data_IF_424026175660
#
_entry.id   IF_424026175660
#
_cell.length_a   1.000
_cell.length_b   1.000
_cell.length_c   1.000
_cell.angle_alpha   90.00
_cell.angle_beta   90.00
_cell.angle_gamma   90.00
#
_symmetry.space_group_name_H-M   'P 1'
#
loop_
_entity.id
_entity.type
_entity.pdbx_description
1 polymer ?
#
# COMPACT_ATOMS: atom_id res chain seq x y z
N UNK A 1 14.24 -25.65 27.51
CA UNK A 1 14.55 -24.47 25.88
C UNK A 1 13.41 -23.84 25.19
N UNK A 2 13.07 -22.82 25.41
CA UNK A 2 12.25 -21.89 25.02
C UNK A 2 12.52 -21.80 23.87
N UNK A 3 12.72 -21.99 22.50
CA UNK A 3 12.91 -22.00 20.81
C UNK A 3 12.51 -20.77 20.96
N UNK A 4 13.27 -19.52 20.80
CA UNK A 4 12.78 -17.85 20.26
C UNK A 4 11.88 -18.04 19.41
N UNK A 5 10.35 -18.34 18.93
CA UNK A 5 10.04 -18.09 17.36
C UNK A 5 10.79 -16.69 16.85
N UNK A 6 11.28 -16.99 15.71
CA UNK A 6 11.68 -16.00 14.69
C UNK A 6 10.14 -15.09 14.52
N UNK A 7 10.35 -13.49 14.51
CA UNK A 7 9.36 -13.19 14.34
C UNK A 7 8.98 -12.96 12.73
N UNK A 8 8.11 -12.72 12.13
CA UNK A 8 7.90 -13.04 10.74
C UNK A 8 8.57 -11.40 10.50
N UNK A 9 9.15 -11.45 9.31
CA UNK A 9 9.67 -10.46 8.60
C UNK A 9 8.89 -9.12 8.19
N UNK A 10 7.98 -8.98 8.35
CA UNK A 10 7.26 -8.05 8.47
C UNK A 10 6.96 -7.06 9.53
N UNK A 11 7.15 -7.95 10.41
CA UNK A 11 6.62 -7.43 12.39
C UNK A 11 8.28 -6.88 12.61
N UNK A 12 9.35 -7.58 11.80
CA UNK A 12 10.72 -7.19 12.59
C UNK A 12 11.37 -5.81 11.54
N UNK A 13 10.40 -5.68 10.45
CA UNK A 13 10.65 -4.28 9.89
C UNK A 13 10.05 -2.86 10.14
N UNK A 14 9.29 -3.32 11.36
CA UNK A 14 8.10 -1.83 11.46
C UNK A 14 6.42 -2.13 11.01
N UNK A 15 6.52 -3.38 10.58
CA UNK A 15 5.41 -3.66 10.12
C UNK A 15 4.93 -3.26 8.36
N UNK A 16 5.97 -2.84 7.90
CA UNK A 16 6.32 -2.18 6.23
C UNK A 16 7.81 -2.62 5.74
N UNK A 17 7.59 -3.61 4.72
CA UNK A 17 8.74 -3.79 4.31
C UNK A 17 8.81 -4.16 2.79
N UNK A 18 10.08 -2.91 2.32
CA UNK A 18 10.21 -3.23 0.79
C UNK A 18 10.83 -4.20 0.33
N UNK A 19 10.20 -4.53 -0.39
CA UNK A 19 11.13 -6.18 -1.35
C UNK A 19 11.34 -5.74 -2.78
N UNK A 20 12.31 -5.98 -3.32
CA UNK A 20 12.55 -6.25 -4.35
C UNK A 20 12.89 -7.25 -5.68
N UNK A 21 12.27 -7.41 -6.62
CA UNK A 21 12.17 -8.41 -7.48
C UNK A 21 10.75 -9.65 -6.97
N UNK A 22 9.53 -9.31 -6.11
CA UNK A 22 8.86 -10.21 -5.84
C UNK A 22 8.20 -10.33 -7.13
N UNK A 23 7.99 -9.82 -7.99
CA UNK A 23 7.03 -9.62 -9.51
C UNK A 23 8.13 -9.74 -10.69
N UNK A 24 7.96 -10.85 -11.12
CA UNK A 24 8.81 -11.25 -12.61
C UNK A 24 8.73 -9.96 -13.56
N UNK A 25 9.59 -9.86 -14.16
CA UNK A 25 9.60 -8.48 -15.97
C UNK A 25 8.16 -8.99 -16.68
N UNK A 26 7.73 -10.43 -16.93
CA UNK A 26 6.59 -10.63 -17.57
C UNK A 26 5.25 -10.29 -16.99
N UNK A 27 5.25 -10.48 -15.46
CA UNK A 27 4.54 -10.26 -14.75
C UNK A 27 3.99 -8.55 -14.73
N UNK A 28 5.39 -8.16 -14.49
CA UNK A 28 5.55 -6.55 -14.22
C UNK A 28 4.73 -5.99 -15.83
N UNK A 29 5.19 -6.33 -16.65
CA UNK A 29 4.60 -5.45 -17.88
C UNK A 29 3.30 -5.89 -18.58
N UNK A 30 2.57 -6.97 -17.87
CA UNK A 30 1.02 -7.26 -17.88
C UNK A 30 0.75 -6.14 -17.08
N UNK A 31 1.16 -6.23 -16.14
CA UNK A 31 0.12 -5.00 -15.00
C UNK A 31 0.63 -3.73 -15.50
N UNK A 32 1.89 -3.29 -15.77
CA UNK A 32 1.99 -1.83 -16.32
C UNK A 32 1.01 -1.59 -17.43
N UNK A 33 0.86 -2.30 -18.61
CA UNK A 33 0.00 -2.13 -19.76
C UNK A 33 -1.63 -2.22 -18.68
N UNK A 34 -1.97 -3.28 -17.99
CA UNK A 34 -3.48 -3.00 -17.79
C UNK A 34 -3.14 -2.14 -16.91
N UNK A 35 -2.57 -1.42 -16.15
CA UNK A 35 -2.94 0.11 -15.23
C UNK A 35 -2.69 0.93 -16.01
N UNK A 36 -1.61 1.53 -17.68
CA UNK A 36 -2.15 2.47 -18.15
C UNK A 36 -3.53 2.09 -18.90
N UNK A 37 -3.72 0.94 -19.21
CA UNK A 37 -5.23 1.46 -19.97
C UNK A 37 -6.31 1.40 -19.21
N UNK A 38 -6.10 1.22 -17.98
CA UNK A 38 -7.11 1.47 -17.07
C UNK A 38 -7.15 3.26 -16.45
N UNK A 39 -6.00 3.96 -16.93
CA UNK A 39 -5.86 4.92 -16.26
C UNK A 39 -7.07 6.14 -17.18
N UNK A 40 -7.51 6.26 -18.05
CA UNK A 40 -8.33 6.89 -18.88
C UNK A 40 -10.07 6.91 -18.64
N UNK A 41 -10.07 5.58 -18.16
CA UNK A 41 -11.15 5.56 -17.36
C UNK A 41 -11.29 5.43 -15.35
N UNK A 42 -9.62 5.57 -14.92
CA UNK A 42 -9.52 6.11 -13.76
C UNK A 42 -10.80 7.22 -13.50
N UNK A 43 -11.38 7.23 -12.49
CA UNK A 43 -11.90 8.36 -11.29
C UNK A 43 -11.46 8.94 -10.22
N UNK A 44 -11.42 10.06 -10.37
CA UNK A 44 -10.96 11.10 -9.35
C UNK A 44 -11.59 11.05 -8.03
N UNK A 45 -10.87 10.70 -7.04
CA UNK A 45 -10.92 10.72 -5.33
C UNK A 45 -10.67 12.12 -5.16
N UNK A 46 -11.68 13.10 -4.58
CA UNK A 46 -11.29 14.48 -3.88
C UNK A 46 -12.07 14.00 -2.56
N UNK A 47 -11.40 14.40 -1.28
CA UNK A 47 -12.18 14.82 -0.03
C UNK A 47 -11.09 15.42 0.75
N UNK A 48 -11.78 16.48 1.41
CA UNK A 48 -10.56 18.18 1.94
C UNK A 48 -10.67 17.33 3.29
N UNK A 49 -11.61 16.27 3.93
CA UNK A 49 -11.56 16.36 5.58
C UNK A 49 -11.41 14.70 5.63
N UNK A 50 -10.11 14.16 7.00
CA UNK A 50 -10.32 13.67 7.74
C UNK A 50 -11.60 13.04 8.12
N UNK A 51 -12.26 11.98 7.95
CA UNK A 51 -13.11 11.30 9.62
C UNK A 51 -12.50 10.56 10.41
N UNK A 52 -12.79 10.63 11.42
CA UNK A 52 -12.29 10.19 12.63
C UNK A 52 -11.94 8.50 12.50
N UNK A 53 -10.65 8.18 12.53
CA UNK A 53 -10.13 6.84 12.39
C UNK A 53 -9.63 6.27 13.32
N UNK A 54 -9.79 6.84 14.76
CA UNK A 54 -9.47 5.94 16.23
C UNK A 54 -8.41 4.93 15.88
N UNK A 55 -8.92 3.72 16.49
CA UNK A 55 -8.05 2.44 16.33
C UNK A 55 -7.72 2.11 15.28
N UNK A 56 -8.80 2.22 13.99
CA UNK A 56 -8.40 1.16 12.93
C UNK A 56 -9.50 2.10 12.23
N UNK A 57 -8.96 1.89 10.70
CA UNK A 57 -9.41 2.05 9.67
C UNK A 57 -9.80 4.13 10.16
N UNK A 58 -9.82 4.61 8.77
CA UNK A 58 -10.11 6.21 8.49
C UNK A 58 -10.89 6.25 7.47
N UNK A 59 -11.51 7.69 7.31
CA UNK A 59 -12.03 7.73 5.55
C UNK A 59 -10.96 9.26 5.82
N UNK A 60 -9.51 8.79 5.06
CA UNK A 60 -9.06 10.01 5.29
C UNK A 60 -9.07 11.05 3.96
N UNK A 61 -8.75 12.41 3.97
CA UNK A 61 -8.61 13.21 2.79
C UNK A 61 -7.79 12.64 1.92
N UNK A 62 -8.27 13.25 0.64
CA UNK A 62 -7.69 12.25 -0.12
C UNK A 62 -7.26 13.40 -1.40
N UNK A 63 -6.82 13.06 -2.66
CA UNK A 63 -6.65 13.43 -3.80
C UNK A 63 -5.78 12.77 -4.55
N UNK A 64 -6.58 11.61 -5.58
CA UNK A 64 -5.89 10.83 -6.69
C UNK A 64 -7.06 10.14 -6.88
N UNK A 65 -6.60 9.53 -8.64
CA UNK A 65 -7.38 9.27 -9.36
C UNK A 65 -7.09 7.88 -8.93
N UNK A 66 -8.49 6.61 -9.21
CA UNK A 66 -8.89 5.23 -9.05
C UNK A 66 -8.85 4.32 -10.34
N UNK A 67 -8.81 3.36 -10.45
CA UNK A 67 -9.45 2.49 -11.14
C UNK A 67 -9.78 0.66 -10.93
N UNK A 68 -10.15 0.15 -10.94
CA UNK A 68 -10.69 -1.21 -10.69
C UNK A 68 -9.60 -2.43 -11.49
N UNK A 69 -8.60 -3.25 -10.80
CA UNK A 69 -7.88 -3.89 -11.36
C UNK A 69 -8.57 -4.90 -13.07
N UNK A 70 -7.89 -5.01 -13.56
CA UNK A 70 -8.38 -6.27 -14.72
C UNK A 70 -7.60 -7.22 -14.48
N UNK A 71 -7.92 -8.25 -15.65
CA UNK A 71 -7.69 -9.57 -15.86
C UNK A 71 -6.00 -9.61 -14.77
N UNK A 72 -4.89 -9.36 -15.63
CA UNK A 72 -3.84 -9.51 -14.96
C UNK A 72 -3.69 -9.51 -13.30
N UNK A 73 -4.22 -7.97 -13.32
CA UNK A 73 -4.06 -7.76 -11.01
C UNK A 73 -5.09 -8.70 -10.81
N UNK A 74 -5.81 -9.52 -11.37
CA UNK A 74 -7.09 -10.08 -10.44
C UNK A 74 -5.89 -11.79 -10.61
N UNK A 75 -5.05 -12.47 -11.41
CA UNK A 75 -4.66 -13.66 -12.00
C UNK A 75 -3.24 -14.00 -10.64
N UNK A 76 -2.96 -12.04 -10.70
CA UNK A 76 -1.53 -11.78 -9.70
C UNK A 76 -2.22 -11.96 -8.00
N UNK A 77 -3.32 -11.28 -8.33
CA UNK A 77 -4.05 -11.20 -6.50
C UNK A 77 -4.62 -12.72 -5.96
N UNK A 78 -5.41 -13.56 -6.89
CA UNK A 78 -5.15 -15.29 -6.58
C UNK A 78 -4.13 -16.49 -6.68
N UNK A 79 -2.95 -15.43 -7.10
CA UNK A 79 -2.28 -16.75 -7.44
C UNK A 79 -1.32 -17.36 -5.76
N UNK A 80 -1.43 -18.37 -5.95
CA UNK A 80 -0.96 -19.42 -5.02
C UNK A 80 0.37 -19.26 -4.51
N UNK A 81 1.36 -18.93 -5.00
CA UNK A 81 2.63 -18.72 -5.33
C UNK A 81 2.89 -17.72 -4.19
N UNK A 82 2.46 -16.54 -4.33
CA UNK A 82 2.13 -15.12 -3.97
C UNK A 82 1.48 -15.23 -2.84
N UNK A 83 0.12 -15.92 -2.45
CA UNK A 83 -0.30 -15.78 -1.40
C UNK A 83 0.70 -17.06 -0.47
N UNK A 84 0.89 -17.82 -0.87
CA UNK A 84 2.55 -18.95 0.40
C UNK A 84 3.60 -18.57 0.45
N UNK A 85 3.91 -17.13 -0.35
CA UNK A 85 5.32 -15.97 0.03
C UNK A 85 4.47 -15.17 1.12
N UNK A 86 3.33 -14.33 0.81
CA UNK A 86 2.98 -13.46 2.10
C UNK A 86 2.66 -13.62 3.79
N UNK A 87 2.25 -15.25 3.15
CA UNK A 87 1.45 -15.59 4.39
C UNK A 87 3.26 -16.25 5.13
N UNK A 88 4.01 -16.68 4.45
CA UNK A 88 5.16 -16.64 5.20
C UNK A 88 5.77 -15.66 5.98
N UNK A 89 5.53 -14.24 5.06
CA UNK A 89 6.25 -13.22 5.67
C UNK A 89 5.43 -12.55 6.61
N UNK A 90 4.12 -12.68 7.15
CA UNK A 90 3.14 -12.02 7.83
C UNK A 90 3.26 -13.43 9.03
N UNK A 91 3.60 -14.68 8.51
CA UNK A 91 3.43 -15.33 9.95
C UNK A 91 1.89 -16.12 9.96
N UNK A 92 0.93 -15.67 9.06
CA UNK A 92 -0.23 -16.13 9.36
C UNK A 92 -0.69 -16.30 7.66
N UNK A 93 -2.16 -16.96 7.80
CA UNK A 93 -2.64 -17.57 6.53
C UNK A 93 -3.47 -15.80 6.24
N UNK A 94 -3.35 -15.59 4.52
CA UNK A 94 -3.89 -14.38 3.92
C UNK A 94 -4.95 -15.28 3.00
N UNK A 95 -6.04 -14.27 2.71
CA UNK A 95 -6.53 -14.48 1.71
C UNK A 95 -7.38 -12.91 1.31
N UNK A 96 -7.47 -12.92 0.00
CA UNK A 96 -7.71 -11.73 -0.63
C UNK A 96 -9.20 -11.59 -0.15
N UNK A 97 -9.32 -9.48 -0.13
CA UNK A 97 -10.63 -8.96 0.69
C UNK A 97 -11.42 -8.72 -0.22
N UNK A 98 -11.28 -9.15 -1.41
CA UNK A 98 -12.37 -8.42 -2.58
C UNK A 98 -11.93 -10.06 -4.09
N UNK A 99 -12.77 -9.77 -4.67
CA UNK A 99 -12.31 -10.15 -6.13
C UNK A 99 -11.13 -9.94 -7.28
N UNK A 100 -11.12 -8.22 -6.97
CA UNK A 100 -10.17 -7.40 -7.74
C UNK A 100 -9.39 -6.49 -7.01
N UNK A 101 -7.93 -6.31 -6.87
CA UNK A 101 -6.92 -5.15 -6.91
C UNK A 101 -7.87 -3.86 -7.55
N UNK A 102 -6.98 -3.02 -7.29
CA UNK A 102 -7.54 -1.39 -7.25
C UNK A 102 -5.76 -1.12 -8.45
N UNK A 103 -6.04 -0.05 -9.04
CA UNK A 103 -4.34 0.87 -9.23
C UNK A 103 -4.95 2.10 -8.84
N UNK A 104 -3.93 2.46 -8.46
CA UNK A 104 -3.99 4.49 -8.10
C UNK A 104 -2.75 5.06 -8.49
N UNK A 105 -3.53 6.40 -9.07
CA UNK A 105 -2.41 7.21 -9.80
C UNK A 105 -2.39 8.77 -8.70
N UNK A 106 -1.17 8.75 -8.72
CA UNK A 106 -0.87 10.33 -8.05
C UNK A 106 0.26 10.43 -9.22
N UNK A 107 -0.88 11.42 -9.82
CA UNK A 107 0.26 12.07 -11.38
C UNK A 107 -0.29 13.19 -11.77
N UNK A 108 -0.78 13.96 -10.42
CA UNK A 108 -1.17 15.06 -10.61
C UNK A 108 -0.66 16.04 -9.50
N UNK A 109 -0.01 17.39 -9.78
CA UNK A 109 0.46 18.06 -8.49
C UNK A 109 -0.47 18.15 -7.19
N UNK A 110 -0.17 17.89 -5.80
CA UNK A 110 -1.14 17.57 -5.10
C UNK A 110 -1.48 16.31 -5.08
N UNK A 111 -1.91 15.21 -5.41
CA UNK A 111 -2.02 13.95 -5.41
C UNK A 111 -1.60 13.32 -3.97
N UNK A 112 -2.18 13.00 -3.25
CA UNK A 112 -2.11 12.44 -1.88
C UNK A 112 -3.11 11.51 -1.36
N UNK A 113 -2.92 11.42 -0.24
CA UNK A 113 -3.47 10.22 0.81
C UNK A 113 -3.31 10.39 1.65
N UNK A 114 -4.43 11.01 2.63
CA UNK A 114 -3.62 11.40 4.54
C UNK A 114 -3.25 10.30 5.32
N UNK A 115 -2.96 10.63 6.27
CA UNK A 115 -3.02 9.34 7.64
C UNK A 115 -3.86 8.68 8.08
N UNK A 116 -4.25 7.66 7.82
CA UNK A 116 -5.15 6.07 8.01
C UNK A 116 -4.38 4.84 8.12
N UNK A 117 -5.13 3.94 8.74
CA UNK A 117 -5.21 2.70 8.41
C UNK A 117 -5.99 2.65 7.52
N UNK A 118 -5.59 0.94 6.60
CA UNK A 118 -6.74 0.63 5.62
C UNK A 118 -7.67 0.23 6.07
N UNK A 119 -8.89 -0.28 5.42
CA UNK A 119 -10.12 -0.68 5.83
C UNK A 119 -10.43 -2.08 6.29
N UNK A 120 -11.09 -1.96 7.36
CA UNK A 120 -11.43 -2.79 8.16
C UNK A 120 -11.35 -4.23 8.12
N UNK A 121 -11.54 -4.47 6.75
CA UNK A 121 -11.10 -6.25 6.04
C UNK A 121 -9.64 -6.60 5.59
N UNK A 122 -9.13 -5.61 5.17
CA UNK A 122 -7.87 -5.01 4.80
C UNK A 122 -6.63 -5.05 5.76
N UNK A 123 -5.86 -6.42 6.25
CA UNK A 123 -5.18 -6.18 7.56
C UNK A 123 -3.67 -6.22 6.97
N UNK A 124 -3.33 -6.73 5.67
CA UNK A 124 -2.09 -6.78 4.51
C UNK A 124 -2.60 -5.88 3.50
N UNK A 125 -1.57 -5.17 3.36
CA UNK A 125 -2.01 -4.18 1.93
C UNK A 125 -0.80 -4.65 1.05
N UNK A 126 -0.36 -5.13 -0.09
CA UNK A 126 0.74 -5.42 -1.63
C UNK A 126 0.25 -4.07 -2.07
N UNK A 127 1.66 -3.45 -1.92
CA UNK A 127 1.77 -1.94 -3.05
C UNK A 127 3.00 -2.17 -3.72
N UNK A 128 2.50 -2.52 -5.26
CA UNK A 128 3.37 -2.51 -6.25
C UNK A 128 3.63 -1.45 -7.15
N UNK A 129 4.85 -0.53 -7.11
CA UNK A 129 5.07 0.63 -8.06
C UNK A 129 5.52 0.03 -9.41
N UNK A 130 3.97 0.41 -10.16
CA UNK A 130 4.22 0.40 -11.54
C UNK A 130 4.60 1.24 -12.92
N UNK A 131 4.91 2.33 -12.12
CA UNK A 131 5.11 3.50 -12.90
C UNK A 131 5.85 4.79 -11.81
N UNK A 132 6.99 5.10 -12.52
CA UNK A 132 7.43 6.56 -11.50
C UNK A 132 8.43 7.61 -11.93
N UNK A 133 8.24 8.77 -11.46
CA UNK A 133 8.77 9.88 -12.38
C UNK A 133 8.99 10.90 -10.87
N UNK A 134 10.11 11.10 -11.18
CA UNK A 134 10.46 11.71 -9.61
C UNK A 134 10.64 13.22 -9.93
N UNK A 135 10.08 14.26 -8.76
CA UNK A 135 9.92 15.40 -9.60
C UNK A 135 11.83 15.59 -8.74
N UNK A 136 11.87 16.89 -9.46
CA UNK A 136 13.20 17.68 -8.56
C UNK A 136 13.09 18.13 -7.15
N UNK A 137 11.93 17.52 -6.17
CA UNK A 137 11.95 17.76 -4.91
C UNK A 137 11.56 16.52 -4.31
N UNK A 138 12.03 16.18 -2.99
CA UNK A 138 11.10 15.16 -2.07
C UNK A 138 9.62 15.18 -2.81
N UNK A 139 8.87 14.21 -3.04
CA UNK A 139 7.58 14.14 -2.90
C UNK A 139 7.05 12.89 -3.03
N UNK A 140 5.48 12.37 -3.04
CA UNK A 140 4.92 11.61 -2.92
C UNK A 140 5.35 10.36 -2.05
N UNK A 141 6.23 10.49 -0.89
CA UNK A 141 6.31 8.74 -0.48
C UNK A 141 5.53 8.71 0.06
N UNK A 142 5.41 7.05 0.57
CA UNK A 142 5.00 6.40 1.67
C UNK A 142 5.29 6.53 2.61
N UNK A 143 4.88 7.13 4.07
CA UNK A 143 5.40 7.51 5.22
C UNK A 143 4.80 6.59 6.23
N UNK A 144 5.43 5.78 7.03
CA UNK A 144 4.78 4.69 8.36
C UNK A 144 5.16 5.26 9.03
N UNK A 145 4.28 5.05 10.08
CA UNK A 145 4.29 5.44 11.87
C UNK A 145 4.41 4.10 12.35
N UNK A 146 5.75 3.51 12.41
CA UNK A 146 5.71 1.69 13.33
C UNK A 146 5.54 2.13 14.50
N UNK A 147 6.21 3.51 15.34
CA UNK A 147 5.90 3.36 16.87
C UNK A 147 4.12 3.55 16.91
N UNK A 148 3.75 4.34 16.48
CA UNK A 148 1.95 4.78 16.34
C UNK A 148 0.75 3.68 16.18
N UNK A 149 1.36 2.36 16.24
CA UNK A 149 0.39 1.61 15.98
C UNK A 149 -0.66 1.47 17.63
N UNK A 150 -0.34 1.63 18.83
CA UNK A 150 -1.50 2.32 19.72
C UNK A 150 -1.91 3.44 20.13
N UNK A 151 -2.01 4.28 18.83
CA UNK A 151 -2.15 5.73 18.66
C UNK A 151 -3.41 5.91 18.19
N UNK A 152 -4.44 6.68 19.10
CA UNK A 152 -5.75 6.96 17.70
C UNK A 152 -4.97 7.77 16.89
N UNK A 153 -5.55 7.68 15.41
CA UNK A 153 -4.88 8.55 14.23
C UNK A 153 -4.97 9.84 14.42
N UNK A 154 -5.80 10.81 15.28
CA UNK A 154 -6.27 11.74 15.41
C UNK A 154 -5.52 12.56 16.54
N UNK A 155 -4.70 11.47 17.21
CA UNK A 155 -3.15 11.63 18.01
C UNK A 155 -1.94 11.61 18.03
N UNK A 156 -1.73 11.29 16.33
CA UNK A 156 -0.54 10.83 15.87
C UNK A 156 -0.26 12.32 15.21
N UNK A 157 0.94 12.90 16.27
CA UNK A 157 1.58 14.44 15.92
C UNK A 157 2.13 13.73 14.76
N UNK A 158 2.40 15.13 14.01
CA UNK A 158 3.02 15.23 12.65
C UNK A 158 4.55 15.09 12.56
N UNK A 159 4.88 15.39 13.94
CA UNK A 159 6.40 15.34 14.10
C UNK A 159 6.73 13.75 14.89
N UNK A 160 5.40 13.01 15.06
CA UNK A 160 5.77 11.41 15.37
C UNK A 160 7.07 10.58 14.60
N UNK A 161 7.79 10.07 15.28
CA UNK A 161 8.59 9.16 14.77
C UNK A 161 8.23 8.53 13.79
N UNK A 162 8.67 8.63 11.99
CA UNK A 162 8.18 7.74 11.15
C UNK A 162 9.24 7.21 9.96
N UNK A 163 9.04 6.53 9.18
CA UNK A 163 10.04 6.25 8.03
C UNK A 163 9.06 6.34 6.74
N UNK A 164 10.24 6.85 5.79
CA UNK A 164 9.66 7.63 4.35
C UNK A 164 10.01 6.25 3.34
N UNK A 165 8.90 5.37 2.67
CA UNK A 165 9.14 4.80 1.51
C UNK A 165 9.62 5.24 0.34
N UNK A 166 10.43 5.22 -0.58
CA UNK A 166 10.21 5.34 -1.94
C UNK A 166 10.51 4.16 -3.39
N UNK A 167 8.92 3.65 -3.32
CA UNK A 167 9.33 2.40 -4.02
C UNK A 167 9.87 2.90 -4.85
N UNK A 168 11.13 2.11 -5.79
CA UNK A 168 11.13 2.42 -7.54
C UNK A 168 10.15 1.61 -8.21
N UNK A 169 9.94 2.02 -9.46
CA UNK A 169 9.51 0.76 -10.45
C UNK A 169 10.02 -0.75 -10.28
N UNK A 170 8.90 -1.98 -10.29
CA UNK A 170 9.23 -2.67 -9.72
C UNK A 170 9.67 -2.95 -8.70
N UNK A 171 9.23 -2.44 -7.74
CA UNK A 171 9.55 -2.83 -6.08
C UNK A 171 7.98 -2.69 -5.64
N UNK A 172 7.86 -3.72 -4.94
CA UNK A 172 6.50 -3.50 -3.60
C UNK A 172 6.93 -3.27 -2.51
N UNK A 173 6.02 -2.56 -1.68
CA UNK A 173 5.75 -2.82 -0.19
C UNK A 173 5.01 -3.77 0.02
N UNK A 174 5.43 -4.74 0.92
CA UNK A 174 4.13 -5.01 2.03
C UNK A 174 4.14 -4.44 3.26
N UNK A 175 2.78 -4.00 3.32
CA UNK A 175 2.41 -3.37 5.02
C UNK A 175 1.26 -3.94 5.58
N UNK A 176 1.64 -3.74 7.10
CA UNK A 176 0.28 -4.24 8.38
C UNK A 176 -0.18 -3.10 7.92
N UNK A 177 -1.43 -2.92 6.80
CA UNK A 177 -2.00 -1.86 6.45
C UNK A 177 -3.28 -1.50 7.39
N UNK A 178 -3.54 -2.36 8.02
CA UNK A 178 -4.35 -2.24 9.42
C UNK A 178 -4.30 -2.36 10.37
N UNK A 179 -3.09 -1.97 10.67
CA UNK A 179 -2.47 -1.61 12.29
C UNK A 179 -1.49 -0.52 11.84
N UNK A 180 -0.84 -0.42 11.12
CA UNK A 180 0.29 0.54 11.00
C UNK A 180 -0.35 1.67 10.37
N UNK A 181 -0.07 2.79 11.00
CA UNK A 181 -0.60 4.08 10.74
C UNK A 181 0.33 4.49 9.32
N UNK A 182 -0.29 5.21 8.11
CA UNK A 182 0.62 5.90 7.24
C UNK A 182 -0.15 6.59 6.13
N UNK A 183 0.71 7.51 5.65
CA UNK A 183 0.25 8.61 3.89
C UNK A 183 0.91 8.17 2.92
N UNK A 184 0.15 8.95 1.96
CA UNK A 184 1.04 9.28 0.89
C UNK A 184 1.08 10.46 0.91
N UNK A 185 2.91 11.05 1.16
CA UNK A 185 2.73 12.81 0.90
C UNK A 185 2.45 13.28 -0.13
N UNK A 186 1.90 14.49 -0.23
CA UNK A 186 1.34 15.20 -1.27
C UNK A 186 3.00 15.30 -2.92
N UNK A 187 1.79 15.03 -4.00
CA UNK A 187 2.94 15.10 -5.18
C UNK A 187 3.57 16.34 -5.63
N UNK A 188 4.60 16.33 -5.83
CA UNK A 188 5.16 17.92 -5.85
C UNK A 188 4.53 18.06 -7.61
N UNK A 189 4.75 19.04 -8.25
CA UNK A 189 5.06 19.16 -9.56
C UNK A 189 6.15 18.63 -10.54
N UNK A 190 5.50 17.60 -11.31
CA UNK A 190 6.35 16.42 -12.12
C UNK A 190 6.45 15.37 -12.14
N UNK A 191 6.01 15.23 -10.32
CA UNK A 191 5.80 13.72 -9.54
C UNK A 191 5.13 12.93 -10.45
N UNK A 192 4.99 11.97 -10.89
CA UNK A 192 4.24 10.68 -11.28
C UNK A 192 4.50 9.24 -10.37
N UNK A 193 3.32 8.85 -9.85
CA UNK A 193 3.61 7.24 -9.43
C UNK A 193 2.06 6.58 -9.57
N UNK A 194 2.37 5.67 -10.34
CA UNK A 194 1.55 4.67 -10.31
C UNK A 194 1.49 3.34 -9.71
N UNK A 195 0.52 2.73 -8.86
CA UNK A 195 0.59 1.67 -8.30
C UNK A 195 -0.32 0.90 -8.59
N UNK A 196 -0.37 -0.69 -8.09
CA UNK A 196 -0.85 -1.62 -7.69
C UNK A 196 -1.17 -1.95 -6.65
N UNK A 197 -2.42 -2.30 -6.04
CA UNK A 197 -2.78 -2.03 -4.81
C UNK A 197 -3.68 -3.46 -4.39
N UNK A 198 -2.99 -4.34 -3.42
CA UNK A 198 -3.83 -5.44 -3.07
C UNK A 198 -3.98 -6.04 -1.58
N UNK A 199 -4.96 -5.78 -1.07
CA UNK A 199 -5.88 -5.93 0.03
C UNK A 199 -5.71 -7.26 0.68
N UNK A 200 -5.64 -7.87 1.71
CA UNK A 200 -5.35 -9.02 2.14
C UNK A 200 -5.74 -9.24 3.52
N UNK A 201 -6.91 -10.07 4.32
CA UNK A 201 -7.38 -10.27 5.43
C UNK A 201 -6.59 -11.47 6.03
N UNK A 202 -6.41 -11.31 7.14
CA UNK A 202 -5.95 -12.21 8.33
C UNK A 202 -7.01 -13.62 8.12
N UNK A 203 -7.09 -14.35 7.87
CA UNK A 203 -7.23 -16.29 8.38
C UNK A 203 -7.21 -16.38 9.36
N UNK A 204 -8.18 -16.25 10.47
CA UNK A 204 -7.84 -16.97 12.09
C UNK A 204 -7.99 -18.47 11.79
N UNK A 205 -6.87 -19.22 12.25
CA UNK A 205 -6.16 -20.44 11.81
C UNK A 205 -7.01 -21.30 13.43
#
# INVERSE_FOLDING_TARGET
MMTTRQRPAIIASGGALLIDQLISATLFRALFKECASQRSVAKEQVQTTSGQGHWRSADPARHLASADGGPSQMAFYHDTDLHHTLSQWCGCRLKPTSGCGTYSYYDQQGHFLARHRDIRTCDVTLVTCLHRVDAPVPSGALRVYPASIRTPLERIDAAAAHRDLHPQQSQSVLLLGGCVPHEVLPAADGFQRWISVLCFQMVKV
#
